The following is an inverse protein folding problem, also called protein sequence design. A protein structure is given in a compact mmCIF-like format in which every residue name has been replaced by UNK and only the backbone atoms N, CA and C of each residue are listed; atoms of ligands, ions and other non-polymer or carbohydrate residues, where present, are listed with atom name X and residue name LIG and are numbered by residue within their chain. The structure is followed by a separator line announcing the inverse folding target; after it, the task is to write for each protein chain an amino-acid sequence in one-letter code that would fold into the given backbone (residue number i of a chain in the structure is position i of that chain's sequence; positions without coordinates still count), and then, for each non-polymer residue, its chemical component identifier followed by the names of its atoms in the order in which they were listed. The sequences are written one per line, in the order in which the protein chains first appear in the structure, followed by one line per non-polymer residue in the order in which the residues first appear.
data_IF_200208956391
#
_entry.id   IF_200208956391
#
_cell.length_a   1.000
_cell.length_b   1.000
_cell.length_c   1.000
_cell.angle_alpha   90.00
_cell.angle_beta   90.00
_cell.angle_gamma   90.00
#
_symmetry.space_group_name_H-M   'P 1'
#
loop_
_entity.id
_entity.type
_entity.pdbx_description
1 polymer ?
#
# COMPACT_ATOMS: atom_id res chain seq x y z
N UNK A 1 -12.79 20.01 -5.38
CA UNK A 1 -11.70 19.03 -6.25
C UNK A 1 -12.85 17.43 -6.68
N UNK A 2 -13.37 17.08 -7.09
CA UNK A 2 -14.05 15.76 -7.91
C UNK A 2 -12.88 14.89 -7.73
N UNK A 3 -12.88 13.97 -7.89
CA UNK A 3 -11.90 12.32 -8.09
C UNK A 3 -12.50 11.47 -8.35
N UNK A 4 -12.07 10.16 -9.20
CA UNK A 4 -12.56 8.90 -10.00
C UNK A 4 -11.39 8.43 -9.48
N UNK A 5 -11.30 7.03 -9.36
CA UNK A 5 -9.98 6.38 -9.08
C UNK A 5 -10.63 4.81 -10.64
N UNK A 6 -9.21 4.55 -10.99
CA UNK A 6 -9.17 3.71 -11.95
C UNK A 6 -8.46 2.73 -12.30
N UNK A 7 -8.47 1.33 -12.51
CA UNK A 7 -7.21 0.48 -12.62
C UNK A 7 -6.67 1.00 -13.40
N UNK A 8 -5.02 0.81 -13.70
CA UNK A 8 -3.59 1.27 -14.65
C UNK A 8 -3.77 0.06 -15.48
N UNK A 9 -3.31 0.57 -16.58
CA UNK A 9 -2.58 -0.52 -17.54
C UNK A 9 -0.96 -0.60 -17.23
N UNK A 10 -0.69 -1.59 -17.55
CA UNK A 10 0.91 -1.93 -17.46
C UNK A 10 1.88 -0.76 -17.80
N UNK A 11 1.69 -0.36 -19.23
CA UNK A 11 2.35 1.18 -19.34
C UNK A 11 2.50 2.40 -19.10
N UNK A 12 0.60 2.67 -18.43
CA UNK A 12 0.58 3.80 -17.10
C UNK A 12 1.46 3.65 -16.12
N UNK A 13 0.87 2.29 -15.50
CA UNK A 13 2.15 1.77 -14.38
C UNK A 13 3.54 2.60 -14.14
N UNK A 14 3.59 1.96 -15.44
CA UNK A 14 5.50 2.30 -16.31
C UNK A 14 5.42 3.49 -15.93
N UNK A 15 4.95 4.07 -16.31
CA UNK A 15 5.03 6.00 -16.76
C UNK A 15 5.27 6.42 -15.45
N UNK A 16 4.43 6.46 -14.52
CA UNK A 16 3.80 6.89 -13.17
C UNK A 16 5.18 6.26 -12.11
N UNK A 17 5.72 5.04 -11.77
CA UNK A 17 6.64 4.31 -11.67
C UNK A 17 8.24 5.19 -11.92
N UNK A 18 8.25 5.59 -13.79
CA UNK A 18 9.62 6.33 -13.76
C UNK A 18 9.26 7.64 -14.00
N UNK A 19 8.48 8.60 -13.89
CA UNK A 19 8.11 10.11 -13.57
C UNK A 19 7.98 10.19 -12.35
N UNK A 20 7.19 9.26 -11.32
CA UNK A 20 6.91 10.00 -10.04
C UNK A 20 7.55 9.16 -9.12
N UNK A 21 7.04 7.51 -9.19
CA UNK A 21 7.64 6.79 -7.68
C UNK A 21 8.87 7.03 -7.40
N UNK A 22 9.66 6.65 -8.20
CA UNK A 22 11.08 7.40 -7.70
C UNK A 22 11.57 8.57 -7.64
N UNK A 23 10.79 9.38 -7.79
CA UNK A 23 11.08 10.83 -6.75
C UNK A 23 10.33 10.55 -5.76
N UNK A 24 9.02 10.27 -5.38
CA UNK A 24 8.33 10.21 -4.17
C UNK A 24 8.67 9.21 -3.21
N UNK A 25 9.78 8.09 -3.31
CA UNK A 25 10.28 7.19 -2.29
C UNK A 25 11.60 7.17 -2.35
N UNK A 26 12.18 6.79 -1.33
CA UNK A 26 13.27 6.67 -1.38
C UNK A 26 13.90 5.34 -1.88
N UNK A 27 15.05 5.88 -2.81
CA UNK A 27 15.83 4.70 -4.15
C UNK A 27 16.16 3.49 -3.41
N UNK A 28 15.88 3.26 -1.74
CA UNK A 28 16.97 1.97 -1.45
C UNK A 28 14.87 1.36 -1.15
N UNK A 29 13.84 1.57 -1.20
CA UNK A 29 12.72 1.47 -0.75
C UNK A 29 11.59 0.78 -2.03
N UNK A 30 12.36 1.92 -3.04
CA UNK A 30 11.83 1.32 -4.75
C UNK A 30 12.26 0.06 -5.12
N UNK A 31 11.30 -0.91 -5.77
CA UNK A 31 11.57 -1.67 -6.15
C UNK A 31 12.10 -1.61 -7.68
N UNK A 32 12.83 -2.55 -8.19
CA UNK A 32 13.35 -2.50 -9.91
C UNK A 32 12.03 -2.57 -10.41
N UNK A 33 11.87 -2.04 -11.48
CA UNK A 33 10.60 -2.00 -12.68
C UNK A 33 10.46 -3.77 -13.19
N UNK A 34 12.03 -3.90 -13.26
CA UNK A 34 11.95 -5.36 -13.66
C UNK A 34 10.69 -6.98 -12.51
N UNK A 35 10.72 -6.20 -11.50
CA UNK A 35 10.03 -7.16 -10.46
C UNK A 35 8.62 -6.34 -10.54
N UNK A 36 8.44 -5.32 -10.57
CA UNK A 36 7.30 -5.02 -10.89
C UNK A 36 6.79 -5.68 -11.91
N UNK A 37 7.16 -5.45 -13.42
CA UNK A 37 6.54 -6.56 -14.24
C UNK A 37 6.35 -7.57 -14.54
N UNK A 38 7.29 -8.39 -13.49
CA UNK A 38 7.07 -9.94 -13.40
C UNK A 38 5.73 -10.41 -12.48
N UNK A 39 5.51 -9.26 -11.10
CA UNK A 39 4.44 -9.60 -10.52
C UNK A 39 3.26 -9.06 -11.48
N UNK A 40 3.51 -8.25 -12.60
CA UNK A 40 2.38 -8.06 -13.11
C UNK A 40 1.75 -9.14 -14.30
N UNK A 41 2.69 -9.81 -15.37
CA UNK A 41 2.71 -10.75 -15.59
C UNK A 41 1.86 -11.91 -14.99
N UNK A 42 2.99 -11.93 -13.70
CA UNK A 42 1.83 -13.20 -13.25
C UNK A 42 0.76 -12.76 -12.68
N UNK A 43 0.12 -11.91 -12.52
CA UNK A 43 -1.30 -11.42 -12.45
C UNK A 43 -1.23 -11.18 -10.70
N UNK A 44 0.13 -11.09 -10.52
CA UNK A 44 -0.19 -10.83 -8.42
C UNK A 44 0.50 -9.55 -8.30
N UNK A 45 0.20 -8.29 -9.43
CA UNK A 45 0.32 -7.04 -9.08
C UNK A 45 -0.62 -5.94 -10.18
N UNK A 46 -0.90 -5.05 -9.64
CA UNK A 46 -1.67 -4.38 -9.84
C UNK A 46 -1.90 -2.44 -9.69
N UNK A 47 -2.31 -1.72 -10.47
CA UNK A 47 -2.14 -0.20 -9.75
C UNK A 47 -3.44 0.17 -10.38
N UNK A 48 -3.61 1.84 -9.25
CA UNK A 48 -4.61 2.29 -9.35
C UNK A 48 -4.26 3.62 -9.31
N UNK A 49 -5.14 4.80 -10.39
CA UNK A 49 -4.84 6.25 -10.76
C UNK A 49 -5.74 6.88 -9.95
N UNK A 50 -5.20 8.18 -9.59
CA UNK A 50 -6.50 8.47 -8.96
C UNK A 50 -6.64 10.08 -9.89
N UNK A 51 -7.58 10.34 -10.59
CA UNK A 51 -7.60 11.25 -11.48
C UNK A 51 -8.66 12.50 -10.95
N UNK A 52 -8.58 13.64 -11.65
CA UNK A 52 -9.78 14.55 -11.08
C UNK A 52 -10.27 14.50 -12.68
N UNK A 53 -11.44 14.63 -11.68
CA UNK A 53 -12.97 14.69 -12.83
C UNK A 53 -13.32 15.97 -13.39
N UNK A 54 -12.71 16.27 -14.52
CA UNK A 54 -13.12 17.47 -15.21
C UNK A 54 -13.96 17.71 -16.20
N UNK A 55 -15.16 16.99 -15.41
CA UNK A 55 -16.50 17.02 -16.32
C UNK A 55 -16.71 16.12 -17.76
N UNK A 56 -17.20 17.07 -18.70
CA UNK A 56 -17.85 16.54 -20.19
C UNK A 56 -16.57 16.61 -20.93
N UNK A 57 -15.26 16.51 -20.37
CA UNK A 57 -14.11 16.17 -21.59
C UNK A 57 -14.00 15.03 -22.32
N UNK A 58 -14.24 14.92 -23.11
CA UNK A 58 -14.31 13.59 -23.90
C UNK A 58 -13.12 12.78 -23.35
N UNK A 59 -13.25 11.69 -22.46
CA UNK A 59 -12.51 10.29 -22.62
C UNK A 59 -11.76 10.08 -23.94
N UNK A 60 -10.78 10.71 -24.15
CA UNK A 60 -9.79 10.12 -25.52
C UNK A 60 -9.80 10.96 -26.14
N UNK A 61 -9.73 12.74 -25.82
CA UNK A 61 -9.68 14.14 -26.96
C UNK A 61 -7.89 13.88 -26.53
N UNK A 62 -7.17 13.82 -25.47
CA UNK A 62 -5.81 13.84 -25.73
C UNK A 62 -5.26 12.56 -25.29
N UNK A 63 -3.88 12.30 -26.35
CA UNK A 63 -3.15 11.25 -25.93
C UNK A 63 -2.08 11.33 -24.54
N UNK A 64 -2.65 12.18 -23.48
CA UNK A 64 -2.16 12.30 -22.27
C UNK A 64 -3.36 11.95 -21.49
N UNK A 65 -3.72 10.38 -21.27
CA UNK A 65 -4.42 9.74 -20.25
C UNK A 65 -4.01 9.94 -18.76
N UNK A 66 -3.04 10.63 -18.73
CA UNK A 66 -2.50 11.11 -17.18
C UNK A 66 -2.29 12.48 -16.87
N UNK A 67 -2.97 13.31 -17.54
CA UNK A 67 -2.72 14.70 -17.82
C UNK A 67 -3.67 14.71 -16.20
N UNK A 68 -4.73 13.91 -16.02
CA UNK A 68 -5.37 14.89 -14.74
C UNK A 68 -4.95 14.00 -13.71
N UNK A 69 -4.06 13.16 -13.83
CA UNK A 69 -3.89 12.16 -12.38
C UNK A 69 -3.52 12.84 -11.08
N UNK A 70 -4.07 12.98 -10.00
CA UNK A 70 -3.59 13.20 -8.88
C UNK A 70 -2.95 12.43 -7.41
N UNK A 71 -3.01 11.18 -7.78
CA UNK A 71 -2.57 10.27 -6.85
C UNK A 71 -2.28 8.61 -7.81
N UNK A 72 -1.41 8.36 -7.24
CA UNK A 72 -1.72 6.58 -7.51
C UNK A 72 -1.56 5.47 -6.16
N UNK A 73 -1.88 4.63 -6.74
CA UNK A 73 -1.86 3.11 -5.51
C UNK A 73 -1.16 1.98 -6.22
N UNK A 74 -0.15 1.52 -6.05
CA UNK A 74 0.36 0.31 -6.37
C UNK A 74 -0.02 -1.14 -5.47
N UNK A 75 -0.45 -2.29 -5.86
CA UNK A 75 -0.48 -3.17 -5.13
C UNK A 75 0.05 -4.55 -5.38
N UNK A 76 -0.21 -5.09 -4.08
CA UNK A 76 0.58 -6.71 -4.44
C UNK A 76 -0.73 -7.51 -4.07
N UNK A 77 -1.21 -8.38 -5.01
CA UNK A 77 -2.25 -9.48 -4.42
C UNK A 77 -1.70 -10.92 -4.80
N UNK A 78 -2.67 -11.84 -4.17
CA UNK A 78 -2.65 -13.33 -4.29
C UNK A 78 -3.81 -14.09 -4.37
N UNK A 79 -4.30 -14.96 -5.10
CA UNK A 79 -5.93 -15.53 -5.05
C UNK A 79 -5.38 -16.19 -3.61
N UNK A 80 -4.34 -16.53 -3.07
CA UNK A 80 -4.10 -17.61 -1.83
C UNK A 80 -3.97 -16.78 -0.43
N UNK A 81 -4.45 -15.33 -0.73
CA UNK A 81 -4.82 -14.01 0.74
C UNK A 81 -6.40 -13.28 0.56
N UNK A 82 -6.64 -13.26 1.53
CA UNK A 82 -8.20 -12.35 1.63
C UNK A 82 -7.20 -10.95 1.29
N UNK A 83 -6.07 -10.62 1.88
CA UNK A 83 -5.16 -9.25 2.12
C UNK A 83 -4.66 -8.73 0.71
N UNK A 84 -4.75 -7.82 0.30
CA UNK A 84 -3.72 -7.34 -0.50
C UNK A 84 -2.94 -6.37 0.21
N UNK A 85 -1.44 -6.08 -0.24
CA UNK A 85 -0.68 -4.93 0.22
C UNK A 85 -0.70 -3.74 -0.50
N UNK A 86 -1.38 -2.65 -0.14
CA UNK A 86 -0.18 -1.81 -0.59
C UNK A 86 0.87 -1.37 -0.59
N UNK A 87 1.56 -1.71 -1.44
CA UNK A 87 2.79 -1.48 -1.68
C UNK A 87 3.31 -0.32 -1.89
N UNK A 88 2.90 0.79 -2.83
CA UNK A 88 3.08 2.22 -3.13
C UNK A 88 1.75 2.93 -2.97
N UNK A 89 1.82 4.08 -2.19
CA UNK A 89 0.78 5.15 -1.93
C UNK A 89 1.09 6.58 -2.11
N UNK A 90 0.74 7.41 -3.17
CA UNK A 90 1.13 8.48 -2.84
C UNK A 90 -0.02 9.39 -3.08
N UNK A 91 -0.38 10.73 -2.79
CA UNK A 91 -0.96 12.22 -3.50
C UNK A 91 0.22 12.89 -3.66
N UNK A 92 -0.31 13.24 -5.29
CA UNK A 92 1.30 14.28 -5.85
C UNK A 92 0.91 15.64 -4.83
N UNK A 93 2.60 15.83 -4.98
CA UNK A 93 2.57 17.20 -3.89
C UNK A 93 1.78 18.11 -3.59
N UNK A 94 1.55 19.12 -5.15
CA UNK A 94 0.45 19.84 -5.35
C UNK A 94 -0.76 19.82 -4.81
N UNK A 95 -1.58 18.42 -4.90
CA UNK A 95 -2.99 18.21 -4.72
C UNK A 95 -2.71 17.52 -2.94
N UNK A 96 -1.77 17.60 -2.18
CA UNK A 96 -1.75 17.43 -0.68
C UNK A 96 -2.39 18.46 -0.18
N UNK A 97 -2.56 18.25 1.59
CA UNK A 97 -3.32 18.72 2.46
C UNK A 97 -4.66 19.30 2.32
N UNK A 98 -5.62 19.12 1.36
CA UNK A 98 -6.79 19.02 0.85
C UNK A 98 -7.54 17.74 1.24
N UNK A 99 -7.14 16.68 2.34
CA UNK A 99 -7.99 15.80 2.61
C UNK A 99 -8.09 14.49 1.43
N UNK A 100 -7.63 14.68 0.03
CA UNK A 100 -7.56 13.81 -1.04
C UNK A 100 -7.25 12.15 -0.56
N UNK A 101 -6.08 12.46 0.28
CA UNK A 101 -5.20 11.09 0.37
C UNK A 101 -6.17 10.03 1.35
N UNK A 102 -7.09 10.84 2.80
CA UNK A 102 -7.74 10.18 2.85
C UNK A 102 -9.27 9.46 2.86
N UNK A 103 -9.63 10.51 1.95
CA UNK A 103 -10.77 10.19 0.66
C UNK A 103 -10.30 9.50 -0.20
N UNK A 104 -9.18 8.74 -0.70
CA UNK A 104 -8.52 8.43 -1.76
C UNK A 104 -8.82 6.78 -0.94
N UNK A 105 -8.12 6.71 0.00
CA UNK A 105 -7.76 5.29 0.62
C UNK A 105 -9.09 4.45 1.16
N UNK A 106 -9.58 5.43 1.20
CA UNK A 106 -11.68 5.19 1.86
C UNK A 106 -11.93 4.30 0.29
N UNK A 107 -11.89 4.66 -1.18
CA UNK A 107 -12.23 4.60 -2.21
C UNK A 107 -11.36 3.35 -2.88
N UNK A 108 -9.83 3.30 -2.35
CA UNK A 108 -9.26 2.07 -2.25
C UNK A 108 -9.77 0.32 -1.27
N UNK A 109 -10.36 1.32 -0.45
CA UNK A 109 -10.77 -0.22 0.93
C UNK A 109 -11.70 -0.46 -0.37
N UNK A 110 -12.93 0.61 -0.47
CA UNK A 110 -14.23 -0.51 -0.77
C UNK A 110 -13.74 -0.86 -2.76
N UNK A 111 -12.82 -0.53 -3.37
CA UNK A 111 -12.88 -0.98 -4.47
C UNK A 111 -11.90 -2.41 -4.24
N UNK A 112 -10.95 -2.62 -3.10
CA UNK A 112 -10.60 -3.93 -2.97
C UNK A 112 -11.90 -5.11 -2.15
N UNK A 113 -12.37 -4.42 -1.63
CA UNK A 113 -13.63 -5.40 -0.86
C UNK A 113 -14.60 -5.98 -2.12
N UNK A 114 -14.87 -4.59 -2.97
CA UNK A 114 -15.70 -5.51 -3.84
C UNK A 114 -14.80 -6.89 -4.71
N UNK A 115 -13.87 -7.10 -4.44
CA UNK A 115 -12.79 -8.26 -5.17
C UNK A 115 -12.70 -9.36 -3.72
N UNK A 116 -13.62 -9.02 -2.51
CA UNK A 116 -13.36 -10.08 -1.33
C UNK A 116 -12.24 -9.67 -0.32
N UNK A 117 -11.56 -8.66 -0.33
CA UNK A 117 -10.07 -8.63 -0.31
C UNK A 117 -10.38 -7.60 1.08
N UNK A 118 -9.41 -7.08 1.84
CA UNK A 118 -8.98 -6.32 2.41
C UNK A 118 -7.19 -5.72 2.46
N UNK A 119 -6.88 -4.19 2.90
CA UNK A 119 -5.57 -3.95 2.51
C UNK A 119 -4.64 -3.96 3.80
N UNK A 120 -3.85 -4.26 3.65
CA UNK A 120 -2.50 -4.88 4.34
C UNK A 120 -1.43 -3.54 3.86
N UNK A 121 -0.89 -2.88 4.62
CA UNK A 121 -0.14 -1.62 4.77
C UNK A 121 0.82 -1.66 5.52
N UNK A 122 2.33 -1.17 5.11
CA UNK A 122 3.24 -1.42 5.81
C UNK A 122 3.71 0.46 6.35
N UNK A 123 3.94 0.84 7.73
CA UNK A 123 4.75 1.86 7.97
C UNK A 123 6.19 1.68 8.74
N UNK A 124 7.07 2.25 8.36
CA UNK A 124 8.22 2.16 9.39
C UNK A 124 8.51 2.50 10.57
N UNK A 125 8.67 1.52 11.59
CA UNK A 125 8.56 0.98 13.16
C UNK A 125 9.18 2.68 13.86
N UNK A 126 8.54 2.87 14.50
CA UNK A 126 8.93 4.35 15.17
C UNK A 126 9.68 3.76 16.14
N UNK A 127 10.30 3.28 16.61
CA UNK A 127 11.15 2.62 17.75
C UNK A 127 12.28 2.81 17.21
N UNK A 128 12.43 2.80 15.92
CA UNK A 128 13.65 2.38 14.89
C UNK A 128 14.02 4.11 14.22
N UNK A 129 13.60 4.74 14.80
CA UNK A 129 13.67 6.08 14.51
C UNK A 129 15.11 6.72 14.52
N UNK A 130 15.46 7.01 14.01
CA UNK A 130 17.41 7.25 14.27
C UNK A 130 17.37 9.16 14.89
N UNK A 131 16.48 9.62 14.53
CA UNK A 131 16.29 11.28 14.74
C UNK A 131 14.60 11.73 15.19
N UNK A 132 14.75 12.89 15.69
CA UNK A 132 13.18 13.16 16.21
C UNK A 132 12.51 13.88 14.85
N UNK A 133 13.05 14.22 13.62
CA UNK A 133 12.27 14.25 11.88
C UNK A 133 11.79 13.32 11.85
N UNK A 134 12.25 11.98 11.66
CA UNK A 134 12.13 10.70 10.93
C UNK A 134 10.76 9.98 12.50
N UNK A 135 11.18 10.62 13.74
CA UNK A 135 9.83 10.08 14.69
C UNK A 135 8.48 11.29 15.02
N UNK A 136 9.11 12.31 14.28
CA UNK A 136 8.31 13.06 13.78
C UNK A 136 6.77 13.12 12.67
N UNK A 137 7.97 12.69 11.81
CA UNK A 137 7.33 12.16 10.17
C UNK A 137 6.63 10.52 10.67
N UNK A 138 7.16 9.60 11.22
CA UNK A 138 6.36 8.37 11.29
C UNK A 138 5.25 8.68 12.15
N UNK A 139 5.05 9.61 13.01
CA UNK A 139 4.21 9.73 14.29
C UNK A 139 2.95 10.20 13.09
N UNK A 140 3.07 11.30 12.51
CA UNK A 140 1.96 11.89 11.75
C UNK A 140 1.77 10.80 10.67
N UNK A 141 2.41 10.12 10.25
CA UNK A 141 2.00 8.74 9.23
C UNK A 141 0.82 8.06 9.86
N UNK A 142 1.34 7.71 10.73
CA UNK A 142 0.51 6.72 12.14
C UNK A 142 -0.75 7.41 12.43
N UNK A 143 -0.38 8.94 12.50
CA UNK A 143 -2.16 9.42 12.58
C UNK A 143 -2.82 9.54 11.72
N UNK A 144 -1.96 9.76 10.48
CA UNK A 144 -3.08 9.79 9.13
C UNK A 144 -3.59 8.59 8.64
N UNK A 145 -2.84 7.52 9.09
CA UNK A 145 -3.57 5.84 9.10
C UNK A 145 -5.13 5.56 10.39
N UNK A 146 -4.79 5.97 11.54
CA UNK A 146 -5.87 5.80 12.07
C UNK A 146 -6.69 6.53 12.19
N UNK A 147 -6.47 7.95 11.75
CA UNK A 147 -8.09 8.92 11.49
C UNK A 147 -8.67 8.18 10.50
N UNK A 148 -8.10 7.48 9.33
CA UNK A 148 -8.51 7.05 8.63
C UNK A 148 -9.10 5.25 8.53
N UNK A 149 -9.44 4.84 9.76
CA UNK A 149 -10.16 3.55 9.70
C UNK A 149 -8.61 2.37 9.70
N UNK A 150 -7.57 2.77 9.43
CA UNK A 150 -6.20 1.81 9.62
C UNK A 150 -6.19 1.26 10.70
N UNK A 151 -6.29 -0.11 11.22
CA UNK A 151 -5.48 -0.52 12.21
C UNK A 151 -4.45 -1.08 12.26
N UNK A 152 -3.59 -0.79 13.13
CA UNK A 152 -2.27 -1.03 14.02
C UNK A 152 -2.38 -2.29 14.18
N UNK A 153 -1.60 -3.21 13.96
CA UNK A 153 -1.36 -4.55 14.22
C UNK A 153 -0.10 -4.73 15.13
N UNK A 154 -0.06 -6.03 15.66
CA UNK A 154 1.32 -6.21 16.39
C UNK A 154 1.91 -6.87 15.55
N UNK A 155 1.94 -7.00 14.42
CA UNK A 155 2.65 -7.84 13.27
C UNK A 155 3.53 -6.73 12.75
N UNK A 156 5.20 -7.38 13.31
CA UNK A 156 6.21 -6.69 13.09
C UNK A 156 6.90 -7.35 11.78
N UNK A 157 7.07 -6.36 10.52
CA UNK A 157 8.13 -6.79 9.79
C UNK A 157 9.66 -6.29 9.74
N UNK A 158 10.84 -7.41 9.48
CA UNK A 158 12.41 -6.91 8.96
C UNK A 158 12.69 -7.64 7.49
N UNK A 159 12.30 -6.14 6.65
CA UNK A 159 13.06 -6.70 5.04
C UNK A 159 13.80 -5.53 4.75
N UNK A 160 15.16 -6.55 4.70
CA UNK A 160 16.30 -6.18 4.65
C UNK A 160 16.99 -5.43 5.50
N UNK A 161 17.13 -3.91 6.25
CA UNK A 161 17.12 -3.76 7.06
C UNK A 161 16.60 -2.67 7.42
N UNK A 162 15.16 -2.62 6.92
CA UNK A 162 14.19 -1.84 7.28
C UNK A 162 13.37 -2.41 8.20
N UNK A 163 12.51 -1.81 9.42
CA UNK A 163 11.61 -1.98 10.23
C UNK A 163 10.77 -1.91 9.91
N UNK A 164 9.50 -2.37 9.96
CA UNK A 164 8.08 -2.31 9.92
C UNK A 164 6.85 -2.68 10.42
N UNK A 165 6.23 -1.69 10.61
CA UNK A 165 4.52 -2.12 11.78
C UNK A 165 3.57 -2.43 10.64
N UNK A 166 2.53 -3.53 10.57
CA UNK A 166 1.74 -3.89 9.48
C UNK A 166 0.28 -3.33 10.13
N UNK A 167 -0.59 -2.43 9.40
CA UNK A 167 -1.49 -2.19 9.38
C UNK A 167 -2.73 -2.91 8.35
N UNK A 168 -3.82 -2.88 8.99
CA UNK A 168 -4.70 -3.29 7.58
C UNK A 168 -6.02 -2.18 7.81
N UNK A 169 -6.67 -2.18 6.69
CA UNK A 169 -7.79 -1.40 6.75
C UNK A 169 -9.14 -2.37 5.87
N UNK A 170 -10.10 -2.44 6.40
CA UNK A 170 -11.47 -3.26 5.60
C UNK A 170 -11.40 -4.56 6.28
N UNK A 171 -10.57 -4.59 7.44
CA UNK A 171 -10.86 -6.42 8.24
C UNK A 171 -11.01 -6.08 9.12
N UNK A 172 -12.46 -6.23 9.34
CA UNK A 172 -13.64 -5.91 10.66
C UNK A 172 -13.13 -6.75 11.95
N UNK A 173 -12.68 -7.23 12.16
CA UNK A 173 -12.38 -8.29 13.05
C UNK A 173 -11.22 -7.58 13.86
N UNK A 174 -10.34 -6.98 13.14
CA UNK A 174 -9.06 -6.56 13.69
C UNK A 174 -9.58 -5.34 14.62
N UNK A 175 -10.59 -4.45 14.08
CA UNK A 175 -11.06 -3.36 15.11
C UNK A 175 -11.85 -3.53 15.91
N UNK A 176 -12.25 -4.75 15.64
CA UNK A 176 -13.75 -5.38 16.95
C UNK A 176 -13.00 -5.10 18.47
N UNK A 177 -14.00 -5.17 19.46
CA UNK A 177 -13.84 -5.22 20.99
C UNK A 177 -13.51 -7.05 21.27
N UNK A 178 -13.97 -8.32 20.38
CA UNK A 178 -13.35 -9.01 20.94
C UNK A 178 -11.97 -9.42 20.38
N UNK A 179 -11.39 -9.64 21.64
CA UNK A 179 -9.42 -9.52 21.76
C UNK A 179 -9.08 -11.21 20.64
N UNK A 180 -10.12 -12.09 21.08
CA UNK A 180 -9.75 -13.70 20.20
C UNK A 180 -10.01 -13.15 18.89
N UNK A 181 -11.34 -12.99 18.54
CA UNK A 181 -11.57 -12.57 16.57
C UNK A 181 -10.21 -11.66 16.15
N UNK A 182 -9.55 -10.68 16.98
CA UNK A 182 -8.76 -9.49 16.86
C UNK A 182 -7.45 -10.42 16.69
N UNK A 183 -7.21 -11.04 17.33
CA UNK A 183 -6.32 -11.71 17.31
C UNK A 183 -5.98 -12.89 16.11
N UNK A 184 -7.17 -13.72 15.74
CA UNK A 184 -7.49 -14.27 14.82
C UNK A 184 -7.36 -13.68 13.67
N UNK A 185 -7.56 -12.02 13.37
CA UNK A 185 -7.35 -11.24 12.70
C UNK A 185 -5.73 -10.74 12.02
N UNK A 186 -5.17 -10.37 13.04
CA UNK A 186 -4.08 -10.21 13.23
C UNK A 186 -2.69 -11.80 12.66
N UNK A 187 -3.35 -12.82 12.81
CA UNK A 187 -2.30 -13.78 12.54
C UNK A 187 -3.09 -14.09 11.14
N UNK A 188 -3.82 -13.78 10.71
CA UNK A 188 -4.22 -13.77 9.28
C UNK A 188 -3.28 -12.51 8.55
N UNK A 189 -3.18 -11.55 8.82
CA UNK A 189 -2.95 -10.45 8.45
C UNK A 189 -1.44 -10.66 8.74
N UNK A 190 -0.58 -11.59 9.47
CA UNK A 190 0.58 -11.65 9.46
C UNK A 190 0.61 -13.02 8.41
N UNK A 191 0.11 -14.16 8.07
CA UNK A 191 0.13 -14.84 6.91
C UNK A 191 -0.14 -14.47 5.70
N UNK A 192 -0.74 -13.75 5.61
CA UNK A 192 -0.59 -13.12 3.78
C UNK A 192 0.40 -12.12 3.63
N UNK A 193 1.02 -11.33 4.55
CA UNK A 193 1.81 -10.10 4.53
C UNK A 193 3.11 -11.32 4.14
N UNK A 194 2.91 -12.71 5.03
CA UNK A 194 4.59 -13.45 4.38
C UNK A 194 4.08 -13.76 2.92
N UNK A 195 3.05 -14.41 2.73
CA UNK A 195 2.58 -15.42 1.27
C UNK A 195 2.70 -14.29 0.32
N UNK A 196 2.35 -12.74 0.53
CA UNK A 196 2.68 -11.91 -0.38
C UNK A 196 4.15 -11.19 -0.39
N UNK A 197 4.89 -11.42 0.34
CA UNK A 197 6.42 -10.75 0.76
C UNK A 197 7.47 -12.05 -0.43
N UNK A 198 6.53 -13.61 0.16
CA UNK A 198 7.38 -14.56 -1.11
C UNK A 198 7.45 -14.14 -2.57
N UNK A 199 5.83 -13.73 -2.94
CA UNK A 199 6.10 -13.09 -4.46
C UNK A 199 6.79 -12.14 -4.95
N UNK A 200 7.39 -10.88 -3.84
CA UNK A 200 7.89 -10.20 -3.94
C UNK A 200 9.18 -10.50 -3.97
N UNK A 201 10.08 -11.51 -3.01
CA UNK A 201 11.50 -11.77 -2.87
C UNK A 201 11.12 -13.22 -2.43
N UNK A 202 11.16 -13.73 -4.27
CA UNK A 202 11.50 -15.29 -3.91
C UNK A 202 12.62 -15.88 -3.79
N UNK A 203 12.47 -16.95 -3.65
CA UNK A 203 13.16 -18.26 -3.13
C UNK A 203 14.17 -17.81 -1.70
N UNK A 204 15.41 -18.34 -1.85
CA UNK A 204 16.42 -18.15 -0.73
C UNK A 204 16.52 -16.38 0.32
N UNK A 205 16.25 -15.54 -0.95
CA UNK A 205 16.52 -14.23 -0.60
C UNK A 205 15.31 -13.75 0.80
N UNK A 206 14.18 -14.79 0.71
CA UNK A 206 13.01 -14.24 1.51
C UNK A 206 13.56 -15.03 2.76
N UNK A 207 14.09 -16.33 3.14
CA UNK A 207 14.67 -16.47 3.75
C UNK A 207 15.91 -15.73 4.82
N UNK A 208 16.79 -15.47 4.09
CA UNK A 208 17.57 -14.23 4.47
C UNK A 208 17.35 -13.09 4.98
N UNK A 209 16.58 -12.45 4.20
CA UNK A 209 16.05 -11.23 4.45
C UNK A 209 14.82 -10.43 5.22
N UNK A 210 13.87 -11.71 4.68
CA UNK A 210 12.41 -11.34 5.27
C UNK A 210 12.06 -12.07 6.74
N UNK A 211 11.64 -11.36 7.60
CA UNK A 211 11.45 -11.92 9.00
C UNK A 211 9.71 -10.70 9.34
N UNK A 212 8.55 -11.62 9.10
CA UNK A 212 7.22 -11.14 9.53
C UNK A 212 7.10 -11.94 10.28
N UNK A 213 6.39 -11.43 11.63
CA UNK A 213 5.89 -12.29 12.96
C UNK A 213 5.15 -11.27 13.69
N UNK A 214 4.18 -12.18 14.42
CA UNK A 214 3.86 -11.07 15.76
C UNK A 214 4.78 -11.09 16.73
N UNK A 215 4.60 -9.72 17.44
CA UNK A 215 5.59 -9.08 18.44
C UNK A 215 5.50 -10.18 19.21
N UNK A 216 4.92 -11.15 20.05
CA UNK A 216 4.78 -11.95 20.42
C UNK A 216 5.68 -13.53 20.76
N UNK A 217 6.13 -13.20 19.16
CA UNK A 217 7.47 -14.30 18.27
C UNK A 217 8.21 -13.69 17.78
N UNK A 218 8.66 -12.48 18.14
CA UNK A 218 9.59 -11.80 17.41
C UNK A 218 11.12 -11.66 17.96
#
# INVERSE_FOLDING_TARGET
MNTYTRFLREEEAHFIFKHYLKHHFPADEVKPWKSIARMWADGCYFAVGVFEDLGDVPVGASNDSLGALRGYAFFVESPDCDGCLLDYYAILPEYRDAGLGGRTLQRLAELVRGREKYILLETEDIDFAKNEDQVSERTRRDAFYTRNGCVKTDVKGRVFTARYVVWTLGLEAAAGSDDAARSAAFDRACADMNTLYRLMIPGEKFKLFVKIARASEA
#
